data_IF_336499873324
#
_entry.id   IF_336499873324
#
_cell.length_a   1.000
_cell.length_b   1.000
_cell.length_c   1.000
_cell.angle_alpha   90.00
_cell.angle_beta   90.00
_cell.angle_gamma   90.00
#
_symmetry.space_group_name_H-M   'P 1'
#
loop_
_entity.id
_entity.type
_entity.pdbx_description
1 polymer ?
#
# COMPACT_ATOMS: atom_id res chain seq x y z
N UNK A 1 -3.94 2.61 14.28
CA UNK A 1 -2.14 2.99 13.79
C UNK A 1 -1.97 1.26 12.81
N UNK A 2 -3.02 0.07 13.59
CA UNK A 2 -3.14 -0.90 12.82
C UNK A 2 -3.67 -1.23 10.81
N UNK A 3 -4.82 0.26 10.55
CA UNK A 3 -4.87 0.55 9.42
C UNK A 3 -3.72 0.56 8.51
N UNK A 4 -2.58 2.27 9.27
CA UNK A 4 -1.52 2.65 8.01
C UNK A 4 -0.64 1.40 7.81
N UNK A 5 -0.05 0.71 8.98
CA UNK A 5 0.82 -0.54 8.69
C UNK A 5 0.26 -1.44 8.01
N UNK A 6 -0.87 -1.82 7.43
CA UNK A 6 -1.46 -2.91 6.78
C UNK A 6 -1.63 -2.17 5.04
N UNK A 7 -1.62 -0.93 5.08
CA UNK A 7 -1.55 -0.43 3.87
C UNK A 7 -0.50 -0.44 2.99
N UNK A 8 0.79 -0.14 4.06
CA UNK A 8 1.99 -0.38 3.74
C UNK A 8 2.43 -1.61 3.49
N UNK A 9 1.93 -2.57 4.05
CA UNK A 9 2.14 -4.28 4.07
C UNK A 9 1.76 -4.28 2.62
N UNK A 10 0.80 -4.23 2.15
CA UNK A 10 -0.07 -4.49 1.42
C UNK A 10 0.84 -4.16 0.04
N UNK A 11 0.87 -2.76 -0.21
CA UNK A 11 1.80 -1.85 -0.78
C UNK A 11 2.94 -2.98 -1.42
N UNK A 12 3.81 -3.06 -0.01
CA UNK A 12 5.14 -3.70 -0.29
C UNK A 12 5.15 -4.96 -0.85
N UNK A 13 3.97 -5.81 -0.52
CA UNK A 13 4.20 -6.81 -0.99
C UNK A 13 3.76 -6.80 -2.65
N UNK A 14 2.83 -6.37 -2.83
CA UNK A 14 2.32 -6.24 -4.24
C UNK A 14 3.73 -5.50 -4.91
N UNK A 15 4.23 -4.63 -4.68
CA UNK A 15 5.43 -4.06 -5.62
C UNK A 15 6.41 -5.84 -5.89
N UNK A 16 6.98 -5.98 -4.88
CA UNK A 16 7.96 -7.47 -4.51
C UNK A 16 7.29 -8.60 -5.35
N UNK A 17 5.96 -8.58 -5.56
CA UNK A 17 5.39 -9.42 -6.62
C UNK A 17 5.95 -9.44 -7.91
N UNK A 18 6.19 -7.95 -8.41
CA UNK A 18 6.27 -8.51 -9.64
C UNK A 18 8.10 -8.21 -9.93
N UNK A 19 9.23 -8.02 -9.19
CA UNK A 19 10.44 -7.99 -8.91
C UNK A 19 10.86 -7.80 -7.66
N UNK A 20 11.84 -8.59 -7.22
CA UNK A 20 12.95 -7.85 -6.33
C UNK A 20 13.24 -6.54 -6.22
N UNK A 21 13.74 -5.97 -5.14
CA UNK A 21 14.33 -4.42 -5.65
C UNK A 21 14.72 -4.35 -4.05
N UNK A 22 15.66 -3.12 -4.03
CA UNK A 22 16.56 -2.73 -3.52
C UNK A 22 15.74 -1.84 -2.37
N UNK A 23 15.97 -1.65 -0.93
CA UNK A 23 15.12 -0.70 -0.53
C UNK A 23 14.56 0.83 -0.88
N UNK A 24 15.68 1.48 -1.67
CA UNK A 24 15.44 2.51 -2.11
C UNK A 24 14.55 2.51 -3.37
N UNK A 25 14.40 1.52 -3.97
CA UNK A 25 13.90 1.71 -5.21
C UNK A 25 12.33 1.29 -4.59
N UNK A 26 11.66 0.39 -3.54
CA UNK A 26 10.69 0.45 -2.99
C UNK A 26 10.18 1.23 -2.27
N UNK A 27 11.05 2.19 -1.84
CA UNK A 27 10.67 3.87 -1.08
C UNK A 27 10.19 4.46 -2.43
N UNK A 28 11.12 4.48 -3.60
CA UNK A 28 10.46 5.30 -4.79
C UNK A 28 8.85 4.79 -5.11
N UNK A 29 8.70 3.49 -5.10
CA UNK A 29 7.95 2.97 -6.00
C UNK A 29 6.60 3.13 -5.04
N UNK A 30 6.63 3.10 -3.72
CA UNK A 30 6.09 3.36 -2.80
C UNK A 30 5.16 4.90 -2.86
N UNK A 31 6.04 5.58 -2.71
CA UNK A 31 6.04 7.12 -3.40
C UNK A 31 4.87 7.43 -4.56
N UNK A 32 5.12 6.67 -5.48
CA UNK A 32 4.96 6.92 -6.67
C UNK A 32 3.09 6.01 -6.26
N UNK A 33 2.79 4.87 -5.84
CA UNK A 33 1.82 4.64 -5.08
C UNK A 33 0.70 5.36 -4.25
N UNK A 34 1.17 5.48 -3.20
CA UNK A 34 0.84 6.39 -2.25
C UNK A 34 1.22 7.86 -1.67
N UNK A 35 1.74 8.32 -3.11
CA UNK A 35 2.10 10.05 -2.71
C UNK A 35 1.20 10.89 -2.78
N UNK A 36 0.31 10.51 -3.18
CA UNK A 36 -1.11 11.50 -3.17
C UNK A 36 -1.63 11.44 -1.85
N UNK A 37 -2.01 10.58 -1.33
CA UNK A 37 -1.96 10.16 0.21
C UNK A 37 -1.22 10.70 1.46
N UNK A 38 -0.12 10.01 1.35
CA UNK A 38 1.34 10.39 2.29
C UNK A 38 1.96 10.20 1.70
N UNK A 39 3.79 10.86 1.95
CA UNK A 39 5.02 10.63 1.49
C UNK A 39 5.32 9.55 2.72
N UNK A 40 6.35 8.64 2.11
CA UNK A 40 6.78 7.20 2.22
C UNK A 40 8.18 7.49 3.02
N UNK A 41 8.75 7.78 4.19
CA UNK A 41 10.05 7.78 4.69
C UNK A 41 10.63 6.42 4.70
N UNK A 42 11.82 6.16 4.66
CA UNK A 42 12.77 4.99 5.63
C UNK A 42 12.56 4.90 7.00
N UNK A 43 11.83 5.96 7.70
CA UNK A 43 11.42 5.88 9.13
C UNK A 43 9.86 4.71 9.55
N UNK A 44 9.00 5.05 8.14
CA UNK A 44 7.99 4.20 8.25
C UNK A 44 7.97 3.15 7.50
N UNK A 45 9.15 2.64 6.45
CA UNK A 45 9.44 1.72 5.35
C UNK A 45 10.12 0.57 6.53
N UNK A 46 11.36 1.32 6.76
CA UNK A 46 12.30 -0.33 7.58
C UNK A 46 12.01 -0.98 8.37
N UNK A 47 10.85 -0.07 9.49
CA UNK A 47 9.88 -1.09 10.32
C UNK A 47 8.82 -2.13 9.63
N UNK A 48 8.35 -1.58 8.99
CA UNK A 48 7.21 -2.17 7.76
C UNK A 48 7.98 -3.79 7.43
N UNK A 49 9.41 -3.55 6.51
CA UNK A 49 9.83 -4.33 6.30
C UNK A 49 10.55 -5.55 7.13
N UNK A 50 10.74 -5.20 8.74
CA UNK A 50 11.33 -5.50 9.76
C UNK A 50 9.83 -6.71 10.10
N UNK A 51 8.70 -5.91 10.34
CA UNK A 51 7.54 -7.00 10.53
C UNK A 51 7.28 -8.41 9.24
N UNK A 52 7.42 -7.49 7.66
CA UNK A 52 7.54 -8.87 6.96
C UNK A 52 8.52 -9.81 7.10
N UNK A 53 9.82 -9.46 7.10
CA UNK A 53 10.61 -10.55 7.36
C UNK A 53 10.38 -11.21 8.65
N UNK A 54 10.34 -10.96 9.45
CA UNK A 54 9.77 -11.63 10.73
C UNK A 54 8.69 -12.43 10.25
N UNK A 55 7.31 -12.13 9.64
CA UNK A 55 6.19 -12.98 9.04
C UNK A 55 6.80 -14.14 8.18
N UNK A 56 7.85 -13.73 7.84
CA UNK A 56 8.61 -14.56 6.80
C UNK A 56 7.46 -14.28 5.42
N UNK A 57 7.14 -12.98 5.06
CA UNK A 57 6.66 -12.92 4.05
C UNK A 57 7.43 -12.42 2.91
N UNK A 58 8.73 -11.81 3.36
CA UNK A 58 9.86 -11.64 2.82
C UNK A 58 11.11 -11.94 2.88
N UNK A 59 11.98 -12.34 2.28
CA UNK A 59 13.35 -12.41 2.51
C UNK A 59 14.17 -11.28 1.94
N UNK A 60 15.45 -11.30 2.89
CA UNK A 60 16.47 -10.55 2.29
C UNK A 60 17.29 -11.58 1.26
N UNK A 61 17.61 -11.06 -0.25
CA UNK A 61 18.74 -11.43 -1.04
C UNK A 61 19.58 -10.46 -0.97
N UNK A 62 21.01 -10.79 -0.23
CA UNK A 62 21.88 -9.69 -0.20
C UNK A 62 23.36 -10.36 -1.18
N UNK A 63 23.69 -9.21 -1.63
CA UNK A 63 24.87 -9.61 -2.60
C UNK A 63 25.47 -10.13 -1.47
N UNK A 64 25.89 -11.80 -2.10
CA UNK A 64 27.03 -12.68 -0.60
C UNK A 64 28.67 -11.49 -1.46
N UNK A 65 28.82 -11.28 -0.26
CA UNK A 65 30.63 -11.09 -1.25
C UNK A 65 31.04 -9.63 -1.42
N UNK A 66 30.46 -8.56 -1.11
CA UNK A 66 31.27 -7.24 -1.18
C UNK A 66 32.33 -6.56 0.02
N UNK A 67 33.16 -6.74 -0.64
CA UNK A 67 33.82 -6.74 0.90
C UNK A 67 33.49 -5.60 1.51
N UNK A 68 33.43 -5.54 3.15
CA UNK A 68 33.67 -4.36 3.78
C UNK A 68 33.18 -3.11 3.21
N UNK A 69 31.87 -2.88 2.92
CA UNK A 69 31.18 -1.04 2.98
C UNK A 69 30.46 -1.37 4.41
N UNK A 70 30.66 0.29 4.33
CA UNK A 70 29.89 0.99 5.74
C UNK A 70 28.63 0.28 5.52
N UNK A 71 27.99 0.75 7.16
CA UNK A 71 25.89 -0.08 7.49
C UNK A 71 25.42 0.69 6.20
N UNK A 72 25.69 1.77 5.85
CA UNK A 72 25.25 2.38 5.01
C UNK A 72 24.39 2.09 3.78
N UNK A 73 25.94 1.54 2.89
CA UNK A 73 26.08 0.69 1.59
C UNK A 73 25.41 -0.77 1.54
N UNK A 74 25.46 -1.36 2.98
CA UNK A 74 24.88 -2.69 3.27
C UNK A 74 23.14 -2.61 2.77
N UNK A 75 22.70 -1.52 3.63
CA UNK A 75 21.38 -1.21 3.61
C UNK A 75 20.76 -1.20 1.86
N UNK A 76 21.61 -0.76 1.64
CA UNK A 76 21.42 0.29 0.05
C UNK A 76 21.33 -1.01 -0.73
N UNK A 77 22.12 -1.72 -0.63
CA UNK A 77 22.29 -3.20 -1.38
C UNK A 77 21.80 -4.61 -1.24
N UNK A 78 20.91 -4.44 -0.17
CA UNK A 78 19.68 -5.57 0.38
C UNK A 78 18.60 -5.46 -0.47
N UNK A 79 18.71 -6.30 -1.51
CA UNK A 79 17.28 -6.74 -2.35
C UNK A 79 16.43 -7.64 -0.93
N UNK A 80 15.21 -7.16 -1.56
CA UNK A 80 13.47 -7.23 -0.75
C UNK A 80 13.00 -8.30 -1.82
N UNK A 81 12.50 -9.51 -1.28
CA UNK A 81 11.77 -10.71 -2.23
C UNK A 81 10.71 -11.27 -1.77
N UNK A 82 9.68 -11.07 -2.46
CA UNK A 82 8.49 -11.98 -2.07
C UNK A 82 9.14 -13.69 -1.24
N UNK A 83 8.17 -14.16 -0.46
CA UNK A 83 8.38 -15.77 -0.25
C UNK A 83 6.85 -16.23 -0.64
N UNK A 84 7.03 -17.86 -1.02
CA UNK A 84 5.75 -18.67 -1.19
C UNK A 84 4.44 -17.55 -0.26
N UNK A 85 4.96 -17.88 0.64
CA UNK A 85 3.86 -17.25 1.83
C UNK A 85 3.80 -15.64 1.32
N UNK A 86 4.26 -14.76 1.23
CA UNK A 86 4.13 -13.44 0.82
C UNK A 86 3.04 -13.28 -0.29
N UNK A 87 3.68 -14.28 -1.32
CA UNK A 87 2.69 -14.12 -2.53
C UNK A 87 0.99 -14.50 -2.15
N UNK A 88 1.08 -15.77 -1.53
CA UNK A 88 -0.59 -15.95 -0.78
C UNK A 88 -1.12 -14.89 -0.25
N UNK A 89 -0.32 -14.49 0.85
CA UNK A 89 -0.92 -13.01 1.56
C UNK A 89 -1.49 -12.11 0.35
N UNK A 90 -0.66 -11.75 -0.42
CA UNK A 90 -0.34 -10.77 -1.37
C UNK A 90 -2.02 -11.01 -2.03
N UNK A 91 -2.29 -12.22 -2.47
CA UNK A 91 -3.65 -12.87 -3.28
C UNK A 91 -4.38 -12.73 -2.41
N UNK A 92 -4.59 -12.70 -1.36
CA UNK A 92 -5.32 -12.67 -0.13
C UNK A 92 -6.03 -11.28 0.10
N UNK A 93 -5.30 -10.56 0.54
CA UNK A 93 -5.15 -8.91 0.23
C UNK A 93 -5.62 -8.27 -1.37
N UNK A 94 -5.48 -8.55 -2.00
CA UNK A 94 -6.03 -8.53 -3.62
C UNK A 94 -7.35 -8.59 -3.25
N UNK A 95 -7.65 -9.68 -3.20
CA UNK A 95 -9.88 -10.65 -2.81
C UNK A 95 -10.85 -9.56 -1.89
N UNK A 96 -9.95 -8.86 -1.22
CA UNK A 96 -11.07 -8.41 -0.24
C UNK A 96 -11.78 -7.26 -0.98
N UNK A 97 -13.17 -7.24 -0.14
CA UNK A 97 -13.78 -6.41 -1.22
C UNK A 97 -14.98 -5.61 -0.01
N UNK A 98 -14.35 -5.77 1.16
CA UNK A 98 -14.79 -4.96 2.10
C UNK A 98 -14.67 -3.81 2.22
N UNK A 99 -15.36 -3.07 3.50
CA UNK A 99 -15.67 -1.43 3.46
C UNK A 99 -14.24 -0.79 3.24
N UNK A 100 -13.41 -1.46 3.98
CA UNK A 100 -11.98 -0.97 3.99
C UNK A 100 -10.75 -0.38 2.46
N UNK A 101 -11.77 -1.25 1.87
CA UNK A 101 -11.21 -0.67 0.76
C UNK A 101 -11.13 0.20 0.07
N UNK A 102 -12.62 0.98 0.39
CA UNK A 102 -12.97 2.00 -0.06
C UNK A 102 -12.53 3.16 0.40
N UNK A 103 -11.77 2.97 1.64
CA UNK A 103 -11.08 3.92 2.10
C UNK A 103 -9.85 4.35 1.19
N UNK A 104 -9.77 5.97 1.22
CA UNK A 104 -9.09 6.76 0.08
C UNK A 104 -7.24 5.71 -0.11
N UNK A 105 -6.63 5.65 0.91
CA UNK A 105 -5.04 5.36 0.79
C UNK A 105 -5.28 3.60 0.27
N UNK A 106 -6.29 3.11 1.07
CA UNK A 106 -6.83 1.59 0.73
C UNK A 106 -6.60 1.44 -0.64
N UNK A 107 -8.19 2.38 -1.14
CA UNK A 107 -8.46 2.19 -2.35
C UNK A 107 -7.11 2.28 -3.49
N UNK A 108 -6.53 3.39 -3.30
CA UNK A 108 -5.26 3.67 -4.32
C UNK A 108 -4.86 2.57 -4.18
N UNK A 109 -4.02 1.55 -3.09
CA UNK A 109 -3.22 0.63 -3.42
C UNK A 109 -3.98 -1.05 -4.17
N UNK A 110 -5.14 -0.91 -4.21
CA UNK A 110 -6.05 -1.73 -4.42
C UNK A 110 -6.38 -1.15 -6.20
N UNK A 111 -6.41 0.00 -6.66
CA UNK A 111 -6.28 0.59 -8.40
C UNK A 111 -5.01 0.29 -8.55
N UNK A 112 -3.93 0.57 -8.05
CA UNK A 112 -2.44 0.77 -8.78
C UNK A 112 -2.58 -1.04 -9.07
N UNK A 113 -3.18 -2.33 -8.24
CA UNK A 113 -2.96 -3.76 -8.63
C UNK A 113 -4.04 -3.93 -9.39
N UNK A 114 -4.95 -3.23 -9.86
CA UNK A 114 -6.35 -3.46 -10.42
C UNK A 114 -6.20 -4.65 -12.27
N UNK A 115 -4.64 -4.51 -12.53
CA UNK A 115 -4.64 -5.69 -13.49
C UNK A 115 -4.11 -7.02 -13.40
N UNK A 116 -4.15 -7.30 -11.87
CA UNK A 116 -3.93 -8.26 -11.60
C UNK A 116 -5.26 -9.07 -10.61
N UNK A 117 -6.67 -8.11 -10.37
CA UNK A 117 -7.46 -8.31 -9.61
C UNK A 117 -8.37 -9.31 -10.63
N UNK A 118 -9.37 -9.88 -10.45
CA UNK A 118 -10.36 -10.37 -11.06
C UNK A 118 -11.32 -8.94 -11.37
N UNK A 119 -11.92 -9.37 -12.24
CA UNK A 119 -13.38 -8.15 -12.56
C UNK A 119 -14.25 -8.30 -11.50
N UNK A 120 -14.88 -9.15 -11.06
CA UNK A 120 -15.79 -9.12 -10.17
C UNK A 120 -15.22 -8.68 -9.00
N UNK A 121 -14.31 -8.26 -8.46
CA UNK A 121 -13.48 -8.28 -7.34
C UNK A 121 -13.59 -6.44 -7.69
N UNK A 122 -12.89 -6.31 -8.68
CA UNK A 122 -12.85 -4.46 -9.17
C UNK A 122 -13.86 -3.53 -8.87
N UNK A 123 -15.47 -4.84 -9.50
CA UNK A 123 -16.39 -3.86 -9.66
C UNK A 123 -16.80 -3.74 -8.58
N UNK A 124 -16.74 -4.59 -7.39
CA UNK A 124 -17.38 -4.60 -6.01
C UNK A 124 -16.59 -3.19 -5.48
N UNK A 125 -15.19 -3.68 -5.50
CA UNK A 125 -14.49 -2.33 -4.83
C UNK A 125 -15.08 -0.90 -5.56
N UNK A 126 -15.21 -0.67 -7.05
CA UNK A 126 -15.45 0.56 -7.80
C UNK A 126 -16.99 0.55 -6.84
N UNK A 127 -18.18 -0.23 -6.77
CA UNK A 127 -19.08 0.18 -6.56
C UNK A 127 -19.19 1.07 -5.26
N UNK A 128 -18.91 0.34 -4.13
CA UNK A 128 -18.30 0.28 -2.66
C UNK A 128 -17.51 1.90 -2.70
N UNK A 129 -16.32 2.03 -3.87
CA UNK A 129 -16.18 3.32 -3.74
C UNK A 129 -16.95 4.33 -3.77
N UNK A 130 -17.27 4.45 -4.75
CA UNK A 130 -18.52 5.55 -5.66
C UNK A 130 -19.31 5.58 -4.64
N UNK A 131 -19.89 4.31 -3.84
CA UNK A 131 -21.14 4.96 -3.04
C UNK A 131 -21.02 5.53 -1.50
N UNK A 132 -19.37 5.61 -1.39
CA UNK A 132 -18.74 6.38 -0.03
C UNK A 132 -18.67 7.47 -0.98
N UNK A 133 -18.22 7.93 -1.99
CA UNK A 133 -18.07 9.31 -2.55
C UNK A 133 -19.71 10.12 -2.34
N UNK A 134 -20.13 9.34 -2.57
CA UNK A 134 -21.78 9.92 -3.34
C UNK A 134 -22.45 10.21 -1.61
N UNK A 135 -22.11 9.53 -0.99
CA UNK A 135 -22.11 9.91 0.71
C UNK A 135 -21.52 11.09 1.32
N UNK A 136 -20.18 11.05 0.60
CA UNK A 136 -19.20 12.46 1.16
C UNK A 136 -20.02 13.53 0.54
N UNK A 137 -20.57 13.80 -0.79
CA UNK A 137 -20.70 14.74 -1.48
C UNK A 137 -22.20 14.88 -0.97
N UNK A 138 -23.12 14.00 -0.70
CA UNK A 138 -24.30 14.22 0.32
C UNK A 138 -23.93 15.33 1.30
N UNK A 139 -23.37 15.20 2.07
CA UNK A 139 -23.02 15.30 3.81
C UNK A 139 -22.31 16.94 3.21
N UNK A 140 -21.62 17.29 2.19
CA UNK A 140 -21.09 18.17 1.96
C UNK A 140 -22.25 19.49 1.14
N UNK A 141 -23.09 18.68 0.34
CA UNK A 141 -24.15 19.81 -0.10
C UNK A 141 -24.81 20.09 1.09
N UNK A 142 -25.45 18.86 2.14
CA UNK A 142 -26.19 19.33 3.01
C UNK A 142 -25.49 20.40 3.86
N UNK A 143 -24.19 20.87 4.28
CA UNK A 143 -23.66 21.65 5.13
C UNK A 143 -23.34 23.08 4.26
N UNK A 144 -23.31 22.84 3.10
CA UNK A 144 -23.25 24.03 2.18
C UNK A 144 -24.70 24.89 2.13
N UNK A 145 -25.80 24.37 2.16
CA UNK A 145 -27.38 24.51 2.48
C UNK A 145 -27.58 25.01 3.80
N UNK A 146 -27.24 24.32 4.63
CA UNK A 146 -27.47 24.80 6.27
C UNK A 146 -26.44 26.16 6.46
N UNK A 147 -25.19 26.23 5.87
CA UNK A 147 -24.54 27.26 5.87
C UNK A 147 -25.43 28.93 4.96
N UNK A 148 -25.89 28.60 4.08
CA UNK A 148 -26.68 29.66 3.11
C UNK A 148 -27.61 30.56 4.18
N UNK A 149 -28.25 29.17 4.59
CA UNK A 149 -29.63 29.36 5.48
C UNK A 149 -28.97 30.32 6.57
N UNK A 150 -28.10 30.33 7.42
CA UNK A 150 -27.71 31.26 8.37
C UNK A 150 -27.29 32.29 7.90
N UNK A 151 -26.94 32.90 7.16
CA UNK A 151 -26.70 34.40 6.64
C UNK A 151 -27.65 35.44 6.16
N UNK A 152 -29.22 34.90 6.30
CA UNK A 152 -30.13 35.32 5.60
C UNK A 152 -30.71 35.66 7.22
#
# INVERSE_FOLDING_TARGET
MAKRSSVLEFAVLGLLHDNPMHGYELRKRLNAVLGSFRAISYGSLYPCLKQLLAADLIREVGPADSGAPTLSNRRAKIVYQLTAEGKERFEELLAETGPDTWDDERFGVHFAFFSRTDSEVRMRILQGRRSRLEERLSVLRSSFTRGTERVD
#
